data_IF_710004443961
#
_entry.id   IF_710004443961
#
_cell.length_a   1.000
_cell.length_b   1.000
_cell.length_c   1.000
_cell.angle_alpha   90.00
_cell.angle_beta   90.00
_cell.angle_gamma   90.00
#
_symmetry.space_group_name_H-M   'P 1'
#
loop_
_entity.id
_entity.type
_entity.pdbx_description
1 polymer ?
#
# COMPACT_ATOMS: atom_id res chain seq x y z
N UNK A 1 0.64 2.34 -30.15
CA UNK A 1 -0.16 2.57 -29.17
C UNK A 1 -0.62 1.30 -28.22
N UNK A 2 1.13 1.43 -27.04
CA UNK A 2 1.09 0.32 -26.15
C UNK A 2 2.14 0.47 -25.09
N UNK A 3 1.34 2.16 -24.59
CA UNK A 3 2.26 2.64 -23.43
C UNK A 3 1.79 2.42 -22.29
N UNK A 4 0.86 1.98 -21.83
CA UNK A 4 0.46 1.90 -20.16
C UNK A 4 0.27 0.54 -19.69
N UNK A 5 1.10 0.26 -19.05
CA UNK A 5 1.51 -1.03 -18.73
C UNK A 5 1.98 -0.83 -16.88
N UNK A 6 0.43 -1.60 -16.25
CA UNK A 6 0.66 -2.27 -15.48
C UNK A 6 1.16 -1.67 -13.72
N UNK A 7 -0.03 -1.02 -13.41
CA UNK A 7 0.80 0.15 -11.86
C UNK A 7 -0.27 -0.43 -11.20
N UNK A 8 -0.92 -1.06 -10.87
CA UNK A 8 -1.96 -2.13 -9.92
C UNK A 8 -1.12 -2.68 -8.46
N UNK A 9 0.06 -3.49 -8.44
CA UNK A 9 0.23 -4.45 -7.72
C UNK A 9 1.52 -3.83 -6.98
N UNK A 10 1.60 -2.51 -7.46
CA UNK A 10 3.02 -1.82 -6.78
C UNK A 10 3.15 -1.58 -5.60
N UNK A 11 1.67 -1.46 -5.03
CA UNK A 11 1.13 -0.38 -4.03
C UNK A 11 0.46 -0.80 -2.93
N UNK A 12 0.20 -2.06 -2.88
CA UNK A 12 -0.97 -2.61 -1.51
C UNK A 12 0.20 -3.12 -0.59
N UNK A 13 1.35 -3.34 -0.69
CA UNK A 13 1.66 -4.19 0.14
C UNK A 13 3.04 -3.14 0.46
N UNK A 14 3.21 -1.98 1.15
CA UNK A 14 4.15 -1.71 1.64
C UNK A 14 4.47 -1.41 3.07
N UNK A 15 3.87 -2.67 4.09
CA UNK A 15 3.92 -3.08 5.23
C UNK A 15 5.57 -3.40 5.66
N UNK A 16 5.92 -3.87 4.78
CA UNK A 16 7.48 -4.29 4.89
C UNK A 16 8.70 -3.77 4.39
N UNK A 17 8.70 -1.87 4.40
CA UNK A 17 9.97 -1.54 4.39
C UNK A 17 10.49 -1.55 5.70
N UNK A 18 10.98 -2.41 6.77
CA UNK A 18 11.33 -2.33 7.46
C UNK A 18 12.90 -3.09 7.68
N UNK A 19 13.29 -3.96 6.25
CA UNK A 19 14.50 -4.74 6.01
C UNK A 19 15.92 -3.89 5.55
N UNK A 20 16.18 -2.71 5.20
CA UNK A 20 17.52 -2.58 4.68
C UNK A 20 18.40 -1.79 5.86
N UNK A 21 17.98 -1.55 7.02
CA UNK A 21 18.78 -1.30 8.13
C UNK A 21 20.00 -2.05 9.01
N UNK A 22 20.59 -3.16 8.25
CA UNK A 22 21.35 -3.97 8.84
C UNK A 22 22.39 -4.16 8.47
N UNK A 23 23.15 -4.06 7.02
CA UNK A 23 24.48 -4.21 6.50
C UNK A 23 24.96 -2.97 5.31
N UNK A 24 25.49 -1.45 5.93
CA UNK A 24 26.30 -0.73 5.73
C UNK A 24 26.67 0.13 6.70
N UNK A 25 26.81 0.11 8.40
CA UNK A 25 26.91 0.82 9.39
C UNK A 25 28.56 0.73 9.49
N UNK A 26 29.31 1.38 8.30
CA UNK A 26 30.44 1.61 8.74
C UNK A 26 31.72 2.08 7.12
N UNK A 27 30.62 3.57 6.97
CA UNK A 27 31.30 4.58 6.38
C UNK A 27 30.12 5.76 5.95
N UNK A 28 30.29 7.02 7.17
CA UNK A 28 29.67 8.35 6.57
C UNK A 28 30.55 8.85 6.13
N UNK A 29 29.89 8.96 4.72
CA UNK A 29 30.23 10.28 4.24
C UNK A 29 29.88 11.69 4.96
N UNK A 30 30.85 12.50 5.16
CA UNK A 30 29.98 14.10 5.47
C UNK A 30 29.04 13.99 5.30
N UNK A 31 27.58 14.82 5.51
CA UNK A 31 26.26 15.03 5.74
C UNK A 31 26.11 16.02 4.93
N UNK A 32 25.50 15.69 3.74
CA UNK A 32 25.79 17.23 2.38
C UNK A 32 24.58 17.85 3.32
N UNK A 33 24.93 19.10 2.64
CA UNK A 33 24.02 20.52 3.26
C UNK A 33 22.24 20.08 3.25
N UNK A 34 21.94 20.74 3.64
CA UNK A 34 20.08 20.51 3.58
C UNK A 34 19.78 20.94 2.39
N UNK A 35 19.59 20.52 1.16
CA UNK A 35 18.51 20.82 0.12
C UNK A 35 17.39 21.41 0.58
N UNK A 36 17.25 22.82 0.05
CA UNK A 36 16.13 23.14 0.18
C UNK A 36 15.06 22.90 0.43
N UNK A 37 13.95 22.27 1.36
CA UNK A 37 12.82 21.48 1.65
C UNK A 37 11.80 21.98 0.26
N UNK A 38 11.64 21.70 -0.43
CA UNK A 38 10.42 21.90 -1.34
C UNK A 38 9.41 22.57 -0.53
N UNK A 39 8.46 23.81 -1.28
CA UNK A 39 7.34 24.21 -0.55
C UNK A 39 6.13 23.07 -0.14
N UNK A 40 5.79 23.35 0.74
CA UNK A 40 4.76 22.59 1.29
C UNK A 40 3.57 22.35 0.32
N UNK A 41 3.54 21.20 -0.33
CA UNK A 41 2.05 20.83 -0.95
C UNK A 41 0.75 20.86 -0.48
N UNK A 42 -0.19 22.05 -0.46
CA UNK A 42 -1.39 21.21 0.48
C UNK A 42 -2.05 20.41 -0.20
N UNK A 43 -2.63 19.07 -0.21
CA UNK A 43 -3.31 18.08 -0.26
C UNK A 43 -4.59 18.12 0.04
N UNK A 44 -5.47 18.21 -0.54
CA UNK A 44 -7.08 18.06 0.04
C UNK A 44 -7.48 16.38 -0.34
N UNK A 45 -7.17 15.43 -0.10
CA UNK A 45 -7.63 13.79 -0.40
C UNK A 45 -8.89 13.67 0.06
N UNK A 46 -9.54 12.90 -0.64
CA UNK A 46 -11.02 12.61 -0.74
C UNK A 46 -11.53 11.91 0.76
N UNK A 47 -12.39 12.30 1.55
CA UNK A 47 -12.92 11.59 2.91
C UNK A 47 -14.54 11.62 2.76
N UNK A 48 -14.87 10.44 2.81
CA UNK A 48 -16.02 10.26 2.81
C UNK A 48 -16.57 9.73 4.79
N UNK A 49 -17.81 9.71 4.46
CA UNK A 49 -18.96 9.71 5.76
C UNK A 49 -19.74 8.94 5.69
N UNK A 50 -19.72 7.64 6.06
CA UNK A 50 -21.45 6.96 6.23
C UNK A 50 -21.66 7.06 7.93
N UNK A 51 -23.07 7.69 8.11
CA UNK A 51 -23.74 7.78 9.58
C UNK A 51 -25.16 7.57 9.45
N UNK A 52 -26.07 7.02 10.99
CA UNK A 52 -26.72 7.02 11.49
C UNK A 52 -26.97 7.92 12.48
N UNK A 53 -28.12 7.73 13.57
CA UNK A 53 -28.45 8.47 14.41
C UNK A 53 -26.91 8.41 15.63
N UNK A 54 -26.54 7.23 15.59
CA UNK A 54 -25.42 7.53 16.88
C UNK A 54 -23.49 6.75 16.42
N UNK A 55 -23.88 6.17 15.00
CA UNK A 55 -23.02 5.52 14.58
C UNK A 55 -22.71 6.84 13.15
N UNK A 56 -21.16 7.14 13.44
CA UNK A 56 -20.62 7.87 12.19
C UNK A 56 -19.00 7.21 12.06
N UNK A 57 -19.01 6.65 10.69
CA UNK A 57 -17.62 5.85 10.21
C UNK A 57 -17.13 6.72 9.06
N UNK A 58 -15.71 7.49 8.84
CA UNK A 58 -15.10 8.16 8.25
C UNK A 58 -14.29 7.04 7.48
N UNK A 59 -14.38 7.17 6.26
CA UNK A 59 -13.51 6.08 4.99
C UNK A 59 -12.53 6.83 4.34
N UNK A 60 -11.32 7.15 5.01
CA UNK A 60 -9.52 7.41 4.03
C UNK A 60 -8.74 6.63 3.31
N UNK A 61 -8.73 7.12 2.48
CA UNK A 61 -8.01 6.22 1.28
C UNK A 61 -6.43 7.13 1.78
N UNK A 62 -5.61 5.62 2.34
CA UNK A 62 -4.20 6.37 2.10
C UNK A 62 -3.01 5.67 1.42
N UNK A 63 -1.89 6.31 1.35
CA UNK A 63 -0.84 5.81 0.61
C UNK A 63 0.32 5.40 1.19
N UNK A 64 0.65 4.52 0.84
CA UNK A 64 2.07 3.92 2.21
C UNK A 64 3.28 4.83 2.00
N UNK A 65 3.49 5.64 0.96
CA UNK A 65 4.79 5.88 1.05
C UNK A 65 4.99 7.02 0.69
N UNK A 66 5.39 8.38 0.60
CA UNK A 66 5.50 9.64 0.49
C UNK A 66 6.53 10.23 0.44
N UNK A 67 6.85 11.41 -0.56
CA UNK A 67 7.82 12.42 -0.04
C UNK A 67 7.81 13.05 0.79
N UNK A 68 8.49 13.84 1.74
CA UNK A 68 8.16 14.62 2.81
C UNK A 68 7.84 15.91 2.16
N UNK A 69 6.97 16.63 2.73
CA UNK A 69 6.17 18.36 2.26
C UNK A 69 4.70 17.74 1.74
N UNK A 70 4.12 17.11 1.59
CA UNK A 70 2.96 16.64 1.44
C UNK A 70 1.86 16.80 2.49
N UNK A 71 1.65 18.22 2.47
CA UNK A 71 0.85 18.30 3.50
C UNK A 71 -1.34 18.10 3.68
N UNK A 72 -1.26 16.99 4.13
CA UNK A 72 -2.56 16.33 3.75
C UNK A 72 -3.45 16.11 5.27
N UNK A 73 -2.89 15.93 6.14
CA UNK A 73 -3.63 16.02 7.79
C UNK A 73 -3.82 17.54 8.16
N UNK A 74 -5.07 17.95 7.35
CA UNK A 74 -5.35 19.08 7.63
C UNK A 74 -7.34 19.41 7.76
N UNK A 75 -7.50 20.18 8.33
CA UNK A 75 -8.65 20.47 8.03
C UNK A 75 -10.07 19.68 8.51
N UNK A 76 -10.80 19.11 7.07
CA UNK A 76 -11.65 17.86 7.37
C UNK A 76 -11.23 17.02 7.93
N UNK A 77 -10.04 16.21 7.63
CA UNK A 77 -9.42 14.90 7.26
C UNK A 77 -8.88 14.89 9.16
N UNK A 78 -7.48 16.00 9.67
CA UNK A 78 -8.02 16.06 11.00
C UNK A 78 -9.36 16.50 11.99
N UNK A 79 -9.82 17.18 11.51
CA UNK A 79 -11.18 17.27 12.60
C UNK A 79 -11.70 15.97 12.28
N UNK A 80 -11.97 15.08 11.69
CA UNK A 80 -12.74 13.88 11.55
C UNK A 80 -12.18 12.93 12.49
N UNK A 81 -10.34 12.99 12.10
CA UNK A 81 -9.69 12.05 12.99
C UNK A 81 -9.44 12.14 14.07
N UNK A 82 -9.73 13.14 14.97
CA UNK A 82 -9.51 14.31 16.19
C UNK A 82 -10.92 13.85 16.66
N UNK A 83 -11.85 13.94 16.15
CA UNK A 83 -13.40 13.38 16.71
C UNK A 83 -13.93 11.81 16.46
N UNK A 84 -12.62 10.64 16.36
CA UNK A 84 -13.29 9.51 16.06
C UNK A 84 -12.84 9.28 17.67
N UNK A 85 -13.20 7.70 17.99
CA UNK A 85 -13.21 7.30 19.18
C UNK A 85 -12.05 6.48 18.79
N UNK A 86 -11.49 5.76 17.41
CA UNK A 86 -11.00 4.72 17.14
C UNK A 86 -10.23 4.25 15.61
N UNK A 87 -9.15 4.33 15.32
CA UNK A 87 -9.08 4.07 14.23
C UNK A 87 -8.54 2.69 13.84
N UNK A 88 -9.08 2.82 12.71
CA UNK A 88 -9.11 1.42 12.04
C UNK A 88 -8.25 1.59 10.59
N UNK A 89 -7.57 0.26 10.83
CA UNK A 89 -6.73 0.24 9.70
C UNK A 89 -6.72 -1.51 9.09
N UNK A 90 -5.77 -1.65 7.68
CA UNK A 90 -6.13 -2.63 7.04
C UNK A 90 -5.51 -3.63 7.91
N UNK A 91 -4.45 -3.06 8.64
CA UNK A 91 -3.65 -4.62 9.76
C UNK A 91 -3.23 -3.80 11.10
N UNK A 92 -2.98 -4.56 12.39
CA UNK A 92 -3.41 -3.73 13.34
C UNK A 92 -1.70 -3.16 13.95
N UNK A 93 -1.88 -2.84 14.96
CA UNK A 93 -0.06 -2.22 15.33
C UNK A 93 0.79 -3.60 14.91
N UNK A 94 1.80 -4.16 14.71
CA UNK A 94 2.08 -4.86 14.77
C UNK A 94 3.81 -4.88 15.06
N UNK A 95 4.38 -5.00 16.34
CA UNK A 95 5.85 -5.11 16.40
C UNK A 95 6.90 -5.49 15.17
N UNK A 96 7.99 -4.55 14.64
CA UNK A 96 8.70 -4.85 13.61
C UNK A 96 9.34 -6.13 13.44
N UNK A 97 9.35 -6.79 14.48
CA UNK A 97 10.29 -8.25 14.82
C UNK A 97 8.80 -9.68 14.23
N UNK A 98 7.28 -9.48 14.89
CA UNK A 98 6.70 -10.08 14.24
C UNK A 98 6.25 -10.07 13.34
N UNK A 99 6.42 -8.31 12.33
CA UNK A 99 6.02 -8.30 10.96
C UNK A 99 7.23 -9.19 10.10
N UNK A 100 8.58 -8.89 10.62
CA UNK A 100 9.54 -9.79 10.19
C UNK A 100 9.52 -11.21 9.78
N UNK A 101 9.18 -11.64 11.07
CA UNK A 101 8.71 -13.41 11.45
C UNK A 101 7.88 -13.58 10.26
N UNK A 102 6.31 -12.96 10.28
CA UNK A 102 5.88 -13.46 9.48
C UNK A 102 6.25 -13.00 7.68
N UNK A 103 6.93 -12.40 7.03
CA UNK A 103 7.38 -12.36 6.07
C UNK A 103 8.82 -13.50 5.73
N UNK A 104 9.26 -13.35 7.14
CA UNK A 104 10.48 -14.72 6.41
C UNK A 104 9.26 -16.50 6.41
N UNK A 105 8.55 -16.00 7.14
CA UNK A 105 7.57 -17.40 7.19
C UNK A 105 6.80 -17.51 5.83
N UNK A 106 6.41 -16.69 5.24
CA UNK A 106 5.40 -16.66 3.89
C UNK A 106 6.20 -17.04 2.86
N UNK A 107 7.27 -15.96 3.01
CA UNK A 107 8.00 -15.33 1.42
C UNK A 107 9.56 -16.22 1.05
N UNK A 108 9.67 -17.52 1.67
CA UNK A 108 10.67 -18.34 1.08
C UNK A 108 10.55 -19.65 0.87
N UNK A 109 11.10 -19.77 -0.48
CA UNK A 109 10.84 -20.88 -1.18
C UNK A 109 11.43 -22.14 -0.82
N UNK A 110 10.68 -23.34 -0.98
CA UNK A 110 11.35 -24.72 -0.24
C UNK A 110 12.73 -24.77 -0.57
N UNK A 111 13.46 -25.81 0.33
CA UNK A 111 14.72 -25.81 0.37
C UNK A 111 15.22 -26.84 -0.90
N UNK A 112 16.15 -26.36 -1.85
CA UNK A 112 16.77 -26.27 -2.88
C UNK A 112 16.11 -25.89 -4.22
N UNK A 113 15.42 -25.01 -3.96
CA UNK A 113 14.38 -24.55 -4.88
C UNK A 113 15.24 -22.64 -4.96
N UNK A 114 15.33 -22.03 -5.99
CA UNK A 114 16.15 -20.99 -6.27
C UNK A 114 15.41 -20.25 -7.50
N UNK A 115 14.90 -19.02 -7.16
CA UNK A 115 14.08 -18.19 -7.67
C UNK A 115 14.26 -17.85 -9.23
N UNK A 116 15.69 -17.54 -9.43
CA UNK A 116 16.07 -17.69 -10.69
C UNK A 116 16.11 -18.80 -11.40
N UNK A 117 16.19 -20.13 -11.04
CA UNK A 117 16.06 -20.91 -11.42
C UNK A 117 14.30 -21.94 -11.96
N UNK A 118 13.30 -20.44 -11.08
CA UNK A 118 11.54 -21.00 -11.39
C UNK A 118 11.82 -19.88 -12.94
N UNK A 119 12.01 -18.98 -13.30
CA UNK A 119 12.27 -17.94 -13.99
C UNK A 119 12.50 -18.24 -15.80
N UNK A 120 11.61 -18.06 -16.69
CA UNK A 120 12.27 -18.49 -17.99
C UNK A 120 13.85 -17.24 -17.93
N UNK A 121 14.44 -17.46 -18.97
CA UNK A 121 15.50 -17.29 -19.66
C UNK A 121 15.56 -15.56 -19.61
N UNK A 122 14.12 -15.10 -20.15
CA UNK A 122 13.93 -13.56 -20.85
C UNK A 122 13.86 -12.89 -18.99
N UNK A 123 13.09 -13.20 -18.28
CA UNK A 123 12.93 -12.94 -17.21
C UNK A 123 13.97 -13.08 -16.25
N UNK A 124 14.69 -13.98 -15.87
CA UNK A 124 15.90 -14.56 -15.51
C UNK A 124 16.37 -13.05 -15.48
N UNK A 125 17.17 -13.04 -16.63
CA UNK A 125 17.67 -11.92 -17.27
C UNK A 125 17.86 -10.66 -17.25
N UNK A 126 16.24 -10.19 -17.24
CA UNK A 126 15.86 -8.51 -16.78
C UNK A 126 16.04 -8.78 -15.23
N UNK A 127 15.47 -9.60 -14.50
CA UNK A 127 15.56 -9.64 -12.90
C UNK A 127 17.02 -9.65 -12.14
N UNK A 128 18.06 -9.87 -13.12
CA UNK A 128 19.74 -10.03 -12.97
C UNK A 128 20.37 -8.27 -13.25
N UNK A 129 19.54 -8.20 -14.34
CA UNK A 129 19.75 -6.67 -15.02
C UNK A 129 19.24 -5.36 -13.34
N UNK A 130 17.81 -6.27 -13.17
CA UNK A 130 17.55 -5.14 -12.10
C UNK A 130 18.29 -4.90 -11.25
N UNK A 131 18.84 -6.22 -10.78
CA UNK A 131 19.60 -6.66 -9.19
C UNK A 131 20.76 -5.70 -9.57
N UNK A 132 21.56 -5.89 -9.94
CA UNK A 132 22.77 -5.19 -10.63
C UNK A 132 22.28 -3.62 -10.47
N UNK A 133 21.07 -3.17 -11.29
CA UNK A 133 21.08 -1.75 -11.45
C UNK A 133 20.73 -0.99 -10.47
N UNK A 134 20.55 -1.98 -8.80
CA UNK A 134 20.49 -1.59 -7.62
C UNK A 134 21.89 -2.01 -6.92
N UNK A 135 22.55 -1.98 -7.25
CA UNK A 135 23.92 -2.45 -6.53
C UNK A 135 23.91 -4.26 -6.03
N UNK A 136 22.92 -4.83 -6.46
CA UNK A 136 22.58 -6.08 -5.50
C UNK A 136 23.18 -7.42 -6.85
N UNK A 137 23.20 -7.89 -5.45
CA UNK A 137 24.05 -9.44 -6.14
C UNK A 137 22.68 -9.98 -6.84
N UNK A 138 22.76 -10.75 -7.82
CA UNK A 138 21.96 -11.65 -8.96
C UNK A 138 21.62 -12.72 -8.30
N UNK A 139 22.01 -13.61 -7.02
CA UNK A 139 21.14 -14.07 -5.84
C UNK A 139 20.78 -13.51 -4.62
N UNK A 140 20.61 -11.95 -4.68
CA UNK A 140 19.72 -11.41 -3.49
C UNK A 140 18.52 -12.36 -3.00
N UNK A 141 17.21 -12.43 -4.43
CA UNK A 141 16.18 -13.28 -3.78
C UNK A 141 16.24 -14.56 -4.61
N UNK A 142 17.32 -15.49 -4.63
CA UNK A 142 17.18 -16.41 -4.94
C UNK A 142 16.53 -17.41 -3.60
N UNK A 143 16.20 -17.09 -2.60
CA UNK A 143 15.50 -17.71 -1.76
C UNK A 143 14.44 -17.36 -1.20
N UNK A 144 13.65 -16.44 -2.07
CA UNK A 144 11.97 -15.72 -2.14
C UNK A 144 11.43 -16.37 -3.44
N UNK A 145 10.17 -16.00 -2.97
CA UNK A 145 9.72 -16.21 -4.12
C UNK A 145 9.20 -15.32 -4.49
N UNK A 146 9.04 -15.90 -6.37
CA UNK A 146 8.16 -14.63 -7.08
C UNK A 146 7.72 -13.30 -6.37
N UNK A 147 6.44 -13.48 -5.85
CA UNK A 147 5.67 -12.65 -5.50
C UNK A 147 6.60 -11.75 -4.36
N UNK A 148 7.44 -12.47 -3.38
CA UNK A 148 8.58 -10.90 -2.39
C UNK A 148 9.24 -10.39 -3.21
N UNK A 149 10.04 -11.29 -4.17
CA UNK A 149 10.85 -10.69 -5.36
C UNK A 149 10.23 -9.08 -5.40
N UNK A 150 8.74 -9.25 -6.06
CA UNK A 150 8.25 -8.13 -6.89
C UNK A 150 7.70 -7.34 -5.89
N UNK A 151 7.30 -7.31 -4.97
CA UNK A 151 7.19 -6.42 -3.87
C UNK A 151 8.50 -5.99 -3.23
N UNK A 152 9.59 -6.44 -3.15
CA UNK A 152 10.54 -5.80 -2.99
C UNK A 152 11.36 -4.98 -3.61
N UNK A 153 11.12 -5.46 -4.93
CA UNK A 153 11.94 -4.40 -6.07
C UNK A 153 11.52 -3.11 -6.44
N UNK A 154 10.04 -3.00 -5.78
CA UNK A 154 9.51 -1.33 -5.93
C UNK A 154 10.33 -0.70 -4.67
N UNK A 155 10.71 -1.10 -3.53
CA UNK A 155 10.93 0.27 -2.39
C UNK A 155 12.30 0.31 -2.75
N UNK A 156 12.99 -0.57 -3.38
CA UNK A 156 14.49 0.49 -4.01
C UNK A 156 15.06 1.40 -5.02
N UNK A 157 13.73 1.61 -5.88
CA UNK A 157 13.77 3.07 -6.56
C UNK A 157 12.98 3.88 -6.08
N UNK A 158 11.91 4.20 -5.31
CA UNK A 158 11.26 4.91 -4.30
C UNK A 158 12.02 5.40 -3.44
N UNK A 159 12.72 4.75 -2.60
CA UNK A 159 13.34 4.99 -1.45
C UNK A 159 14.71 6.05 -2.26
N UNK A 160 14.86 5.86 -3.33
CA UNK A 160 16.49 7.05 -4.21
C UNK A 160 15.41 7.93 -4.47
N UNK A 161 14.10 8.17 -4.91
CA UNK A 161 13.19 8.96 -4.93
C UNK A 161 12.51 9.84 -4.00
N UNK A 162 13.18 9.47 -2.68
CA UNK A 162 13.03 10.26 -1.69
C UNK A 162 11.12 9.41 -0.97
N UNK A 163 10.10 8.54 -1.66
CA UNK A 163 9.36 8.13 -1.01
C UNK A 163 9.93 7.41 0.63
N UNK A 164 9.28 7.20 1.42
CA UNK A 164 9.48 6.43 2.60
C UNK A 164 8.21 6.56 3.66
N UNK A 165 7.74 5.00 3.67
CA UNK A 165 6.88 5.07 4.30
C UNK A 165 6.44 5.29 5.85
N UNK A 166 7.71 5.94 6.13
CA UNK A 166 7.81 6.48 7.53
C UNK A 166 6.40 8.31 7.11
N UNK A 167 6.75 8.59 6.03
CA UNK A 167 5.84 9.72 5.49
C UNK A 167 4.92 9.54 4.97
N UNK A 168 4.44 7.99 5.62
CA UNK A 168 3.03 7.47 4.59
C UNK A 168 1.78 7.95 5.70
N UNK A 169 0.46 7.46 5.34
CA UNK A 169 -0.65 8.11 5.47
C UNK A 169 -0.86 7.34 6.59
N UNK A 170 -0.36 5.91 7.22
CA UNK A 170 -0.83 5.15 7.86
C UNK A 170 -0.14 5.09 8.90
N UNK A 171 1.91 5.45 8.85
CA UNK A 171 2.44 5.72 10.17
C UNK A 171 1.99 7.37 10.45
N UNK A 172 1.63 7.99 9.66
CA UNK A 172 1.43 9.72 10.42
C UNK A 172 0.16 9.10 11.41
N UNK A 173 -1.27 8.51 10.90
CA UNK A 173 -2.26 7.90 11.49
C UNK A 173 -1.75 7.01 12.83
N UNK A 174 -1.22 6.34 12.74
CA UNK A 174 -0.67 5.34 13.75
C UNK A 174 -0.08 6.19 14.73
N UNK A 175 0.60 6.85 14.60
CA UNK A 175 1.74 7.91 15.68
C UNK A 175 0.44 8.71 16.57
N UNK A 176 -0.27 9.62 15.53
CA UNK A 176 -1.22 10.32 16.11
C UNK A 176 -2.49 9.71 16.90
N UNK A 177 -2.66 8.53 16.22
CA UNK A 177 -3.27 7.50 17.43
C UNK A 177 -2.94 7.45 18.77
N UNK A 178 -1.76 6.53 18.97
CA UNK A 178 -1.13 6.99 20.20
C UNK A 178 -1.01 7.85 21.06
N UNK A 179 -0.62 9.25 20.35
CA UNK A 179 -0.36 10.42 20.93
C UNK A 179 -2.37 10.72 21.61
N UNK A 180 -3.71 10.51 21.39
CA UNK A 180 -4.52 10.56 21.17
C UNK A 180 -5.63 9.52 22.20
N UNK A 181 -4.64 8.68 22.09
CA UNK A 181 -5.17 7.16 22.99
C UNK A 181 -6.30 6.85 22.16
N UNK A 182 -6.37 6.67 20.86
CA UNK A 182 -7.52 6.03 19.67
C UNK A 182 -7.06 4.59 19.98
N UNK A 183 -7.64 3.44 20.13
CA UNK A 183 -7.80 1.97 19.74
C UNK A 183 -7.10 1.94 18.38
N UNK A 184 -6.24 1.52 18.26
CA UNK A 184 -6.02 1.06 16.61
C UNK A 184 -6.30 -0.83 16.57
N UNK A 185 -7.28 -0.87 15.22
CA UNK A 185 -8.31 -2.34 15.30
C UNK A 185 -7.63 -2.69 13.55
N UNK A 186 -7.09 -3.74 13.37
CA UNK A 186 -7.40 -4.04 11.78
C UNK A 186 -8.23 -5.14 11.74
N UNK A 187 -8.54 -4.64 10.31
CA UNK A 187 -9.58 -5.25 9.52
C UNK A 187 -9.25 -6.80 8.41
N UNK A 188 -7.70 -6.85 8.93
CA UNK A 188 -6.88 -8.46 8.27
C UNK A 188 -5.82 -8.31 9.28
N UNK A 189 -4.73 -9.33 9.21
CA UNK A 189 -3.73 -9.28 10.19
C UNK A 189 -3.01 -9.36 8.96
N UNK A 190 -1.66 -9.21 9.93
CA UNK A 190 -0.10 -9.65 8.43
C UNK A 190 0.03 -10.35 7.96
N UNK A 191 -0.21 -11.68 8.49
CA UNK A 191 -0.13 -13.13 7.88
C UNK A 191 -1.40 -13.08 6.96
N UNK A 192 -2.61 -13.03 7.21
CA UNK A 192 -3.43 -13.11 5.72
C UNK A 192 -2.98 -11.82 4.95
N UNK A 193 -2.36 -11.00 4.53
CA UNK A 193 -1.56 -9.75 3.70
C UNK A 193 -1.09 -10.69 3.01
N UNK A 194 -0.20 -11.31 3.76
CA UNK A 194 0.75 -12.17 2.65
C UNK A 194 0.26 -12.95 2.28
N UNK A 195 -0.25 -13.57 2.97
CA UNK A 195 -0.88 -15.27 2.27
C UNK A 195 -1.74 -15.08 1.22
N UNK A 196 -2.08 -13.34 0.93
CA UNK A 196 -3.16 -13.27 -0.38
C UNK A 196 -1.78 -13.42 -1.47
N UNK A 197 -0.54 -12.87 -1.64
CA UNK A 197 0.59 -13.45 -2.26
C UNK A 197 1.09 -14.63 -2.45
N UNK A 198 1.55 -15.29 -1.26
CA UNK A 198 2.28 -16.31 -0.91
C UNK A 198 0.63 -17.71 -2.22
N UNK A 199 -0.50 -17.15 -1.55
CA UNK A 199 -1.50 -18.36 -1.97
C UNK A 199 -1.50 -18.20 -3.52
N UNK A 200 -0.64 -17.43 -4.33
CA UNK A 200 -1.31 -17.14 -6.11
C UNK A 200 -0.43 -18.12 -6.41
N UNK A 201 -0.95 -18.80 -7.84
CA UNK A 201 -0.84 -19.60 -8.36
C UNK A 201 0.87 -19.53 -8.79
N UNK A 202 1.78 -20.25 -9.06
CA UNK A 202 3.44 -19.79 -9.40
C UNK A 202 3.62 -19.07 -10.64
N UNK A 203 2.54 -19.55 -12.00
CA UNK A 203 2.35 -18.87 -13.15
C UNK A 203 1.77 -17.16 -12.55
N UNK A 204 0.97 -17.10 -11.76
CA UNK A 204 0.74 -15.52 -11.36
C UNK A 204 1.69 -14.63 -10.34
N UNK A 205 2.31 -15.43 -9.77
CA UNK A 205 3.78 -14.21 -9.28
C UNK A 205 4.76 -14.72 -10.28
N UNK A 206 5.26 -15.36 -11.09
CA UNK A 206 5.68 -15.08 -11.86
C UNK A 206 5.62 -13.83 -12.70
N UNK A 207 3.96 -14.28 -13.49
CA UNK A 207 3.64 -12.55 -14.35
C UNK A 207 4.02 -11.40 -13.34
N UNK A 208 3.46 -11.68 -12.17
CA UNK A 208 3.49 -10.25 -11.14
C UNK A 208 4.95 -9.91 -11.59
N UNK A 209 6.14 -10.49 -10.99
CA UNK A 209 7.08 -10.28 -11.07
C UNK A 209 7.78 -9.77 -12.26
N UNK A 210 7.35 -10.32 -13.71
CA UNK A 210 7.55 -9.70 -15.07
C UNK A 210 7.41 -8.78 -15.02
N UNK A 211 6.04 -8.23 -14.60
CA UNK A 211 5.13 -7.04 -14.74
C UNK A 211 5.78 -5.55 -13.92
N UNK A 212 6.38 -6.13 -12.60
CA UNK A 212 7.13 -5.26 -11.46
C UNK A 212 8.19 -5.01 -12.46
N UNK A 213 9.06 -5.62 -13.10
CA UNK A 213 10.48 -5.56 -13.46
C UNK A 213 10.51 -4.55 -14.55
N UNK A 214 9.60 -4.92 -15.21
CA UNK A 214 9.44 -3.57 -16.56
C UNK A 214 8.42 -2.20 -16.09
N UNK A 215 7.98 -1.93 -15.22
CA UNK A 215 7.40 -1.16 -14.35
C UNK A 215 8.39 -0.28 -13.50
N UNK A 216 9.65 -0.72 -13.57
CA UNK A 216 10.69 -0.01 -12.62
C UNK A 216 10.55 1.26 -13.33
N UNK A 217 11.34 1.52 -14.72
CA UNK A 217 11.43 2.63 -15.55
C UNK A 217 10.66 3.57 -15.11
N UNK A 218 8.94 3.55 -15.51
CA UNK A 218 8.19 4.43 -15.02
C UNK A 218 7.57 4.73 -13.59
N UNK A 219 8.03 3.65 -12.42
CA UNK A 219 7.50 3.45 -11.38
C UNK A 219 7.52 5.00 -10.35
N UNK A 220 8.13 6.09 -10.77
CA UNK A 220 8.01 7.29 -9.63
C UNK A 220 7.22 8.31 -10.51
N UNK A 221 6.82 7.90 -11.67
CA UNK A 221 6.41 9.27 -12.38
C UNK A 221 4.69 8.49 -12.05
N UNK A 222 4.70 7.27 -12.35
CA UNK A 222 3.41 6.88 -11.80
C UNK A 222 3.15 6.71 -10.77
N UNK A 223 3.80 6.87 -9.53
CA UNK A 223 3.49 7.16 -8.09
C UNK A 223 3.04 8.38 -8.02
N UNK A 224 3.96 9.47 -8.83
CA UNK A 224 3.72 10.88 -8.76
C UNK A 224 2.40 11.34 -9.34
N UNK A 225 2.18 10.18 -10.40
CA UNK A 225 0.45 10.81 -10.92
C UNK A 225 -0.41 10.29 -9.61
N UNK A 226 -0.46 9.33 -8.66
CA UNK A 226 -1.33 8.90 -7.95
C UNK A 226 -1.61 9.98 -6.94
N UNK A 227 -0.38 10.29 -6.41
CA UNK A 227 0.36 11.19 -5.35
C UNK A 227 -0.68 12.55 -5.29
N UNK A 228 -0.19 12.81 -7.14
CA UNK A 228 -0.90 14.24 -7.31
C UNK A 228 -2.66 14.38 -7.08
N UNK A 229 -3.05 12.66 -8.04
CA UNK A 229 -4.99 12.62 -8.15
C UNK A 229 -4.87 12.89 -6.71
N UNK A 230 -4.57 11.52 -5.80
CA UNK A 230 -4.82 11.81 -4.53
C UNK A 230 -4.80 13.03 -3.31
N UNK A 231 -4.01 13.59 -3.74
CA UNK A 231 -3.86 14.94 -3.39
C UNK A 231 -4.76 16.24 -3.96
N UNK A 232 -5.15 15.85 -4.94
CA UNK A 232 -6.52 16.74 -5.61
C UNK A 232 -7.64 16.15 -4.98
N UNK A 233 -7.69 14.80 -4.56
CA UNK A 233 -8.90 14.21 -3.97
C UNK A 233 -9.93 14.16 -4.47
N UNK A 234 -9.10 13.50 -6.40
CA UNK A 234 -10.12 12.83 -7.33
C UNK A 234 -10.19 11.27 -7.16
N UNK A 235 -10.98 10.54 -6.72
CA UNK A 235 -11.12 9.35 -6.40
C UNK A 235 -11.09 8.76 -7.90
N UNK A 236 -11.75 8.95 -8.83
CA UNK A 236 -12.18 8.59 -10.08
C UNK A 236 -10.64 8.52 -11.22
N UNK A 237 -10.28 9.26 -11.27
CA UNK A 237 -9.17 9.24 -11.87
C UNK A 237 -7.90 8.96 -11.25
N UNK A 238 -7.79 8.95 -9.81
CA UNK A 238 -6.92 7.83 -9.16
C UNK A 238 -7.34 6.41 -9.50
N UNK A 239 -8.74 5.71 -9.41
CA UNK A 239 -9.19 4.36 -9.85
C UNK A 239 -8.51 4.06 -11.21
N UNK A 240 -8.52 4.94 -11.69
CA UNK A 240 -8.06 4.50 -13.13
C UNK A 240 -6.00 4.35 -13.34
N UNK A 241 -5.69 5.32 -11.98
CA UNK A 241 -4.46 4.98 -12.21
C UNK A 241 -3.50 3.81 -11.11
N UNK A 242 -4.49 3.64 -10.94
CA UNK A 242 -4.50 2.35 -9.54
C UNK A 242 -4.80 0.80 -9.92
N UNK A 243 -6.21 1.15 -10.65
CA UNK A 243 -7.34 -0.05 -10.59
C UNK A 243 -7.44 -0.55 -12.00
N UNK A 244 -7.53 0.17 -12.88
CA UNK A 244 -7.67 -0.07 -14.42
C UNK A 244 -6.93 -1.07 -14.91
N UNK A 245 -5.74 -0.66 -14.69
CA UNK A 245 -4.52 -1.35 -15.47
C UNK A 245 -3.96 -2.80 -14.58
N UNK A 246 -4.59 -3.69 -13.86
CA UNK A 246 -4.25 -4.81 -13.93
C UNK A 246 -6.20 -5.44 -14.02
N UNK A 247 -5.21 -6.61 -15.33
CA UNK A 247 -6.06 -7.45 -16.23
C UNK A 247 -5.90 -8.88 -15.89
N UNK A 248 -5.49 -9.22 -14.68
CA UNK A 248 -5.67 -10.37 -14.19
C UNK A 248 -6.55 -10.34 -13.02
N UNK A 249 -7.83 -11.46 -13.64
CA UNK A 249 -9.03 -10.65 -12.53
C UNK A 249 -8.95 -11.70 -11.22
N UNK A 250 -7.51 -12.58 -10.87
CA UNK A 250 -7.29 -13.18 -9.99
C UNK A 250 -6.48 -12.46 -9.17
N UNK A 251 -5.62 -11.77 -9.39
CA UNK A 251 -4.86 -10.57 -8.94
C UNK A 251 -6.01 -9.61 -8.60
N UNK A 252 -6.97 -9.08 -9.16
CA UNK A 252 -7.92 -8.14 -8.46
C UNK A 252 -8.93 -8.49 -7.78
N UNK A 253 -9.26 -9.82 -7.36
CA UNK A 253 -9.79 -10.71 -6.66
C UNK A 253 -9.32 -10.46 -5.40
N UNK A 254 -8.01 -11.01 -5.95
CA UNK A 254 -7.37 -10.84 -3.57
C UNK A 254 -7.32 -9.72 -3.41
N UNK A 255 -6.73 -9.15 -4.54
CA UNK A 255 -6.02 -7.81 -3.49
C UNK A 255 -7.40 -6.58 -3.59
N UNK A 256 -8.06 -6.92 -4.28
CA UNK A 256 -9.46 -5.64 -4.22
C UNK A 256 -10.84 -6.44 -3.83
N UNK A 257 -11.25 -7.19 -4.43
CA UNK A 257 -12.79 -6.96 -4.24
C UNK A 257 -12.91 -8.22 -3.48
N UNK A 258 -12.34 -9.14 -3.11
CA UNK A 258 -12.73 -10.04 -1.86
C UNK A 258 -12.58 -9.41 -0.45
N UNK A 259 -11.20 -8.48 -0.69
CA UNK A 259 -11.29 -7.24 0.88
C UNK A 259 -12.50 -6.16 0.71
N UNK A 260 -12.48 -5.54 -0.69
CA UNK A 260 -14.01 -4.94 -0.47
C UNK A 260 -14.76 -5.43 0.10
N UNK A 261 -15.15 -6.63 -0.15
CA UNK A 261 -16.59 -7.31 -0.01
C UNK A 261 -16.60 -7.46 1.78
N UNK A 262 -15.74 -7.95 2.13
CA UNK A 262 -15.34 -8.15 3.49
C UNK A 262 -15.21 -7.21 4.23
N UNK A 263 -14.81 -6.23 4.00
CA UNK A 263 -14.86 -4.49 4.69
C UNK A 263 -16.20 -4.29 4.60
N UNK A 264 -16.81 -4.25 3.43
CA UNK A 264 -18.08 -3.34 3.73
C UNK A 264 -18.81 -4.47 4.56
N UNK A 265 -18.89 -5.58 4.44
CA UNK A 265 -19.73 -7.06 5.33
C UNK A 265 -19.44 -6.19 6.77
N UNK A 266 -18.02 -5.76 6.95
CA UNK A 266 -17.19 -5.29 8.67
C UNK A 266 -18.13 -3.83 8.77
N UNK A 267 -17.80 -3.14 7.73
CA UNK A 267 -18.48 -1.72 8.03
C UNK A 267 -20.22 -1.80 8.74
N UNK A 268 -21.31 -2.49 7.88
CA UNK A 268 -22.79 -2.86 7.95
C UNK A 268 -22.29 -3.26 9.54
N UNK A 269 -22.35 -4.28 9.86
CA UNK A 269 -22.02 -4.89 11.36
C UNK A 269 -21.58 -3.88 12.22
N UNK A 270 -20.25 -3.42 11.89
CA UNK A 270 -19.94 -2.43 13.25
C UNK A 270 -20.88 -0.62 12.95
N UNK A 271 -21.12 -0.48 11.90
CA UNK A 271 -22.94 0.16 12.25
C UNK A 271 -23.95 0.27 13.01
N UNK A 272 -23.81 -1.29 13.40
CA UNK A 272 -24.74 -1.40 14.57
C UNK A 272 -24.66 -1.10 16.12
N UNK A 273 -23.09 -0.21 16.01
CA UNK A 273 -22.74 -0.28 17.62
C UNK A 273 -22.34 1.22 17.56
N UNK A 274 -22.76 2.09 18.59
CA UNK A 274 -22.77 3.59 18.82
C UNK A 274 -21.28 4.14 18.36
N UNK A 275 -20.70 5.27 18.30
CA UNK A 275 -19.92 6.12 18.22
C UNK A 275 -18.74 6.18 16.67
N UNK A 276 -17.89 6.65 17.04
CA UNK A 276 -17.61 7.66 15.87
C UNK A 276 -16.08 6.56 15.26
N UNK A 277 -15.63 6.34 14.08
CA UNK A 277 -14.90 5.30 13.62
C UNK A 277 -14.33 6.46 12.61
N UNK A 278 -12.59 6.51 12.98
CA UNK A 278 -11.93 6.83 11.24
C UNK A 278 -11.11 5.66 11.01
N UNK A 279 -11.78 5.17 9.52
CA UNK A 279 -11.10 3.99 8.65
C UNK A 279 -10.11 4.84 7.94
N UNK A 280 -9.08 4.09 8.09
CA UNK A 280 -7.94 4.17 6.52
C UNK A 280 -6.84 3.18 6.20
N UNK A 281 -7.60 2.95 5.03
CA UNK A 281 -7.51 2.11 4.17
C UNK A 281 -6.98 2.58 2.71
N UNK A 282 -6.21 1.61 1.74
CA UNK A 282 -5.60 2.16 0.85
C UNK A 282 -6.34 2.52 -0.38
N UNK A 283 -5.97 3.50 -1.17
CA UNK A 283 -6.44 4.29 -1.95
C UNK A 283 -7.65 3.76 -3.01
N UNK A 284 -6.76 2.62 -3.40
CA UNK A 284 -7.65 1.85 -4.53
C UNK A 284 -8.91 1.25 -3.73
N UNK A 285 -8.94 1.18 -2.87
CA UNK A 285 -10.15 0.08 -2.15
C UNK A 285 -11.42 1.23 -2.08
N UNK A 286 -10.92 2.18 -2.16
CA UNK A 286 -12.15 3.51 -2.15
C UNK A 286 -12.55 4.24 -3.40
N UNK A 287 -11.99 3.75 -4.29
CA UNK A 287 -11.83 4.36 -5.69
C UNK A 287 -12.19 3.27 -6.43
N UNK A 288 -13.20 3.93 -8.03
CA UNK A 288 -13.66 3.06 -8.75
C UNK A 288 -15.30 2.36 -8.56
N UNK A 289 -15.56 1.60 -9.48
CA UNK A 289 -16.97 0.62 -9.86
C UNK A 289 -17.14 -0.13 -8.53
N UNK A 290 -15.61 -0.78 -7.94
CA UNK A 290 -15.76 -2.14 -7.06
C UNK A 290 -15.24 -1.71 -5.58
N UNK A 291 -14.97 -0.22 -5.34
CA UNK A 291 -15.28 0.43 -4.49
C UNK A 291 -15.55 -0.24 -3.00
N UNK A 292 -15.34 0.05 -1.74
CA UNK A 292 -15.88 -0.62 -0.39
C UNK A 292 -17.26 0.41 -0.55
N UNK A 293 -17.34 1.47 -0.79
CA UNK A 293 -18.56 2.42 -0.60
C UNK A 293 -19.48 1.83 -1.92
N UNK A 294 -19.27 1.49 -2.79
CA UNK A 294 -20.12 0.70 -4.24
C UNK A 294 -20.21 -0.22 -3.65
N UNK A 295 -19.70 -1.04 -2.87
CA UNK A 295 -20.57 -2.40 -2.28
C UNK A 295 -21.35 -2.22 -1.05
N UNK A 296 -20.93 -1.09 0.00
CA UNK A 296 -22.03 -0.23 0.62
C UNK A 296 -23.62 0.03 0.30
N UNK A 297 -23.81 0.84 -0.47
CA UNK A 297 -24.33 1.34 -1.38
C UNK A 297 -25.37 0.45 -2.07
N UNK A 298 -25.07 -0.88 -2.64
CA UNK A 298 -25.98 -1.86 -2.62
C UNK A 298 -26.69 -2.42 -0.91
N UNK A 299 -26.35 -2.33 0.03
CA UNK A 299 -26.97 -2.91 1.63
C UNK A 299 -27.59 -1.34 1.90
N UNK A 300 -27.50 -0.19 1.66
CA UNK A 300 -28.69 0.98 1.29
C UNK A 300 -27.71 2.16 2.50
N UNK A 301 -26.33 1.72 2.87
CA UNK A 301 -25.12 2.54 3.59
C UNK A 301 -24.72 2.89 2.30
N UNK A 302 -25.13 4.63 2.21
CA UNK A 302 -24.66 5.66 1.45
C UNK A 302 -23.12 6.50 2.02
N UNK A 303 -22.12 5.87 1.65
CA UNK A 303 -20.92 7.29 1.83
C UNK A 303 -21.22 8.49 0.85
N UNK A 304 -21.08 9.46 1.65
CA UNK A 304 -21.29 11.22 1.42
C UNK A 304 -19.78 11.51 1.67
N UNK A 305 -19.70 12.59 0.68
CA UNK A 305 -18.15 12.63 0.39
C UNK A 305 -18.29 13.97 1.41
N UNK A 306 -17.25 14.21 1.94
CA UNK A 306 -17.10 15.09 3.28
C UNK A 306 -15.84 16.45 3.00
N UNK A 307 -15.12 16.35 1.75
CA UNK A 307 -14.00 16.87 1.50
C UNK A 307 -13.51 16.92 0.22
#
# INVERSE_FOLDING_TARGET
>A
MRRMIRTFALFLSLTLTWFTTGVLAQQRPAAPAPLAQPAAVAARPALWKIADHDTTIYLFGTIHALRPGVMWMAGPVETAFKASDELVTEIPETAAADMQAAVMESAMLAPGKSLRDLLDPGDRAKLEQALTGFGLPASAFDRFEPWYAAVALTAFPLAREGYSAENGVEQTFSTEAKKHGHARIGLETAAYQLAIFDSLPLDVQKSYLHEVIEGLPTLDEDLAGMVREWSAGNPDKLAELLNADEDDPRMVAALLTNRNRAWAQWISARMQQPGKVFMAVGAGHLAGKDSVQAMLAKSGLVAVRVQ
#
